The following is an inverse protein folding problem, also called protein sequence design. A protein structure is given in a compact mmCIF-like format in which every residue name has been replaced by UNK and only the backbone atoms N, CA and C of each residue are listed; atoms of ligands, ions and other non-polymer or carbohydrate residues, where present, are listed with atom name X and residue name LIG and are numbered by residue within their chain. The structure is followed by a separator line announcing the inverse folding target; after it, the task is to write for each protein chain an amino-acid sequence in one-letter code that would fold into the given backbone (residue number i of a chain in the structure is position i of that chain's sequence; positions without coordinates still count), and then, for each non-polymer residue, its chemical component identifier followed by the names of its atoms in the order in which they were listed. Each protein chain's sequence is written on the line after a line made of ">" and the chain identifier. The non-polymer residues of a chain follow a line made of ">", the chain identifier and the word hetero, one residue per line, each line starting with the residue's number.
data_IF_725653556542
#
_entry.id   IF_725653556542
#
_cell.length_a   1.000
_cell.length_b   1.000
_cell.length_c   1.000
_cell.angle_alpha   90.00
_cell.angle_beta   90.00
_cell.angle_gamma   90.00
#
_symmetry.space_group_name_H-M   'P 1'
#
loop_
_entity.id
_entity.type
_entity.pdbx_description
1 polymer ?
#
# COMPACT_ATOMS: atom_id res chain seq x y z
N UNK A 1 -12.04 1.29 -35.45
CA UNK A 1 -11.46 1.48 -34.80
C UNK A 1 -10.59 2.16 -34.48
N UNK A 2 -10.60 3.55 -35.16
CA UNK A 2 -9.48 4.55 -34.51
C UNK A 2 -9.85 5.84 -33.91
N UNK A 3 -11.20 6.10 -34.17
CA UNK A 3 -12.31 7.38 -33.29
C UNK A 3 -11.69 7.22 -31.44
N UNK A 4 -12.19 5.94 -31.35
CA UNK A 4 -12.08 5.98 -29.75
C UNK A 4 -10.96 6.27 -29.15
N UNK A 5 -9.86 6.02 -30.17
CA UNK A 5 -8.10 6.73 -29.49
C UNK A 5 -7.80 7.89 -29.69
N UNK A 6 -8.58 8.43 -30.74
CA UNK A 6 -8.28 9.71 -30.90
C UNK A 6 -9.32 10.55 -29.50
N UNK A 7 -10.50 10.36 -29.38
CA UNK A 7 -11.48 10.65 -27.91
C UNK A 7 -10.92 10.83 -26.95
N UNK A 8 -9.39 9.83 -26.56
CA UNK A 8 -8.90 9.44 -25.33
C UNK A 8 -8.19 10.45 -25.04
N UNK A 9 -7.41 10.56 -26.65
CA UNK A 9 -6.32 11.53 -26.58
C UNK A 9 -6.65 13.44 -26.13
N UNK A 10 -8.19 14.08 -26.95
CA UNK A 10 -8.57 14.95 -26.54
C UNK A 10 -9.27 14.79 -25.10
N UNK A 11 -9.64 13.72 -24.71
CA UNK A 11 -10.08 14.35 -23.33
C UNK A 11 -8.57 14.55 -22.14
N UNK A 12 -7.54 13.84 -21.97
CA UNK A 12 -6.14 13.96 -21.30
C UNK A 12 -5.96 15.15 -21.78
N UNK A 13 -5.82 15.84 -22.76
CA UNK A 13 -5.34 16.80 -23.26
C UNK A 13 -5.78 18.15 -22.61
N UNK A 14 -7.24 18.04 -22.07
CA UNK A 14 -8.23 18.92 -21.60
C UNK A 14 -7.86 19.26 -19.74
N UNK A 15 -7.31 17.31 -19.46
CA UNK A 15 -7.12 17.41 -18.41
C UNK A 15 -5.37 18.43 -17.69
N UNK A 16 -4.98 18.32 -18.98
CA UNK A 16 -3.60 18.86 -18.40
C UNK A 16 -3.81 20.13 -18.44
N UNK A 17 -4.80 20.62 -19.42
CA UNK A 17 -4.66 22.73 -19.73
C UNK A 17 -5.67 22.75 -17.96
N UNK A 18 -6.65 21.75 -17.47
CA UNK A 18 -6.98 22.14 -16.58
C UNK A 18 -5.77 21.92 -14.92
N UNK A 19 -4.80 21.75 -14.87
CA UNK A 19 -3.86 21.56 -13.92
C UNK A 19 -2.75 22.95 -14.36
N UNK A 20 -2.90 23.65 -15.44
CA UNK A 20 -2.72 24.75 -15.78
C UNK A 20 -3.03 26.28 -15.36
N UNK A 21 -4.21 26.12 -14.17
CA UNK A 21 -5.14 27.26 -13.25
C UNK A 21 -3.94 27.88 -12.56
N UNK A 22 -3.23 28.46 -12.66
CA UNK A 22 -2.64 29.71 -12.18
C UNK A 22 -3.42 30.55 -11.09
N UNK A 23 -4.39 30.65 -11.14
CA UNK A 23 -5.29 31.66 -10.68
C UNK A 23 -5.59 30.63 -9.28
N UNK A 24 -6.23 29.70 -9.89
CA UNK A 24 -6.83 28.93 -8.58
C UNK A 24 -5.72 28.13 -7.69
N UNK A 25 -4.27 27.96 -7.79
CA UNK A 25 -3.80 27.32 -7.05
C UNK A 25 -3.08 28.79 -6.25
N UNK A 26 -2.84 29.90 -6.56
CA UNK A 26 -2.38 31.03 -6.05
C UNK A 26 -3.33 31.45 -5.11
N UNK A 27 -4.64 31.09 -5.07
CA UNK A 27 -5.58 31.01 -4.22
C UNK A 27 -5.40 30.08 -2.96
N UNK A 28 -5.17 28.92 -3.48
CA UNK A 28 -5.16 27.84 -2.93
C UNK A 28 -3.68 27.95 -1.37
N UNK A 29 -2.34 28.60 -2.46
CA UNK A 29 -1.56 28.25 -1.47
C UNK A 29 -1.16 29.69 -0.52
N UNK A 30 -2.41 30.88 -1.06
CA UNK A 30 -2.86 31.76 -0.14
C UNK A 30 -2.95 31.29 1.48
N UNK A 31 -4.52 30.29 1.35
CA UNK A 31 -4.76 29.95 2.08
C UNK A 31 -3.96 28.90 2.82
N UNK A 32 -3.38 28.48 2.29
CA UNK A 32 -2.17 27.16 3.25
C UNK A 32 -0.80 28.69 4.02
N UNK A 33 -0.71 29.39 3.15
CA UNK A 33 0.23 30.45 4.04
C UNK A 33 -0.53 31.05 5.40
N UNK A 34 -1.72 31.82 5.10
CA UNK A 34 -2.29 32.32 5.88
C UNK A 34 -2.70 31.03 7.19
N UNK A 35 -2.78 29.49 7.53
CA UNK A 35 -3.24 28.55 7.88
C UNK A 35 -2.04 28.93 8.81
N UNK A 36 -0.62 28.99 8.46
CA UNK A 36 0.83 28.71 9.08
C UNK A 36 0.70 29.52 10.03
N UNK A 37 0.57 30.83 9.07
CA UNK A 37 0.62 32.29 10.23
C UNK A 37 -0.57 32.15 11.17
N UNK A 38 -1.09 31.87 10.85
CA UNK A 38 -2.56 31.52 12.14
C UNK A 38 -2.09 30.22 13.05
N UNK A 39 -1.95 29.68 12.75
CA UNK A 39 -1.24 28.19 13.67
C UNK A 39 -0.23 28.70 14.45
N UNK A 40 0.77 29.56 13.90
CA UNK A 40 1.93 30.04 14.74
C UNK A 40 1.53 31.41 15.39
N UNK A 41 0.41 31.96 15.27
CA UNK A 41 -0.22 32.83 16.28
C UNK A 41 0.64 34.75 16.01
N UNK A 42 0.99 34.54 14.51
CA UNK A 42 1.81 35.30 13.54
C UNK A 42 0.55 36.48 13.36
N UNK A 43 0.86 37.77 13.38
CA UNK A 43 -0.36 38.15 12.88
C UNK A 43 0.36 38.71 11.53
N UNK A 44 -0.32 38.73 10.54
CA UNK A 44 -0.39 38.75 9.31
C UNK A 44 -1.40 39.93 8.23
N UNK A 45 -0.78 40.85 7.60
CA UNK A 45 -1.52 41.34 6.77
C UNK A 45 -1.59 41.09 5.31
N UNK A 46 -2.43 41.11 4.36
CA UNK A 46 -2.92 40.52 3.07
C UNK A 46 -2.00 40.87 2.39
N UNK A 47 -1.74 42.06 2.45
CA UNK A 47 -0.07 42.11 1.46
C UNK A 47 0.93 41.45 1.68
N UNK A 48 0.91 41.10 2.69
CA UNK A 48 2.29 39.86 3.56
C UNK A 48 2.29 38.60 2.80
N UNK A 49 0.91 37.98 2.96
CA UNK A 49 0.65 36.77 2.26
C UNK A 49 0.93 36.86 0.41
N UNK A 50 0.42 38.15 0.03
CA UNK A 50 0.64 38.34 -1.45
C UNK A 50 2.28 38.12 -1.61
N UNK A 51 2.80 38.55 -1.00
CA UNK A 51 4.09 38.49 -0.57
C UNK A 51 4.99 37.42 -0.59
N UNK A 52 4.18 36.47 0.07
CA UNK A 52 4.37 35.10 0.05
C UNK A 52 4.26 34.23 -1.17
N UNK A 53 3.35 34.44 -1.58
CA UNK A 53 2.82 33.79 -2.71
C UNK A 53 3.48 34.00 -3.94
N UNK A 54 3.81 35.34 -4.10
CA UNK A 54 5.20 35.89 -4.74
C UNK A 54 6.49 35.33 -4.74
N UNK A 55 6.83 35.25 -3.52
CA UNK A 55 8.17 34.15 -3.13
C UNK A 55 8.22 32.94 -3.64
N UNK A 56 6.91 32.29 -3.08
CA UNK A 56 6.75 30.99 -3.22
C UNK A 56 7.00 30.44 -4.57
N UNK A 57 6.31 31.02 -5.76
CA UNK A 57 6.79 31.01 -7.12
C UNK A 57 8.03 31.37 -7.98
N UNK A 58 8.54 32.61 -6.99
CA UNK A 58 9.58 33.19 -7.52
C UNK A 58 11.09 31.82 -7.00
N UNK A 59 11.05 31.33 -6.16
CA UNK A 59 12.18 30.32 -5.55
C UNK A 59 12.15 29.15 -6.60
N UNK A 60 10.48 28.69 -7.34
CA UNK A 60 10.40 27.89 -8.18
C UNK A 60 11.28 27.96 -9.80
N UNK A 61 11.52 29.24 -10.01
CA UNK A 61 11.40 29.47 -11.60
C UNK A 61 12.32 30.17 -11.83
N UNK A 62 13.64 30.21 -10.90
CA UNK A 62 14.64 31.10 -10.73
C UNK A 62 15.97 29.98 -9.95
N UNK A 63 16.76 29.81 -11.22
CA UNK A 63 18.17 29.33 -10.67
C UNK A 63 18.44 30.33 -10.30
N UNK A 64 19.07 30.69 -8.80
CA UNK A 64 19.92 31.37 -8.27
C UNK A 64 21.06 30.90 -8.09
N UNK A 65 22.13 31.32 -9.52
CA UNK A 65 23.65 30.68 -9.59
C UNK A 65 24.12 31.42 -7.84
N UNK A 66 24.95 30.97 -7.22
CA UNK A 66 25.03 30.84 -5.62
C UNK A 66 26.55 32.09 -5.87
N UNK A 67 26.41 33.32 -4.91
CA UNK A 67 27.70 34.40 -5.28
C UNK A 67 29.03 33.56 -4.98
N UNK A 68 29.99 33.05 -6.39
CA UNK A 68 31.14 32.83 -6.20
C UNK A 68 31.94 33.28 -5.03
N UNK A 69 32.36 32.51 -4.32
CA UNK A 69 33.28 32.77 -3.03
C UNK A 69 34.67 33.16 -3.94
N UNK A 70 35.55 33.83 -3.17
CA UNK A 70 36.79 34.21 -3.61
C UNK A 70 37.66 33.17 -4.68
N UNK A 71 37.71 31.81 -3.31
CA UNK A 71 38.13 30.91 -4.34
C UNK A 71 37.45 30.43 -5.74
N UNK A 72 36.54 30.53 -5.51
CA UNK A 72 35.38 29.84 -6.84
C UNK A 72 35.95 30.70 -7.88
N UNK A 73 35.97 31.99 -7.62
CA UNK A 73 35.89 33.15 -8.92
C UNK A 73 37.92 32.98 -9.38
N UNK A 74 38.47 32.64 -8.13
CA UNK A 74 39.96 31.83 -8.51
C UNK A 74 39.96 31.58 -9.27
N UNK A 75 39.52 30.06 -9.29
CA UNK A 75 39.05 28.91 -9.92
C UNK A 75 38.67 29.07 -11.36
N UNK A 76 37.83 29.85 -11.33
CA UNK A 76 37.11 30.14 -12.97
C UNK A 76 37.83 31.11 -13.52
N UNK A 77 39.13 32.27 -13.13
CA UNK A 77 39.68 32.74 -13.61
C UNK A 77 40.72 32.12 -14.00
N UNK A 78 40.96 30.99 -13.29
CA UNK A 78 42.31 30.42 -13.69
C UNK A 78 42.38 28.84 -14.93
N UNK A 79 41.27 28.35 -14.95
CA UNK A 79 40.70 27.19 -15.32
C UNK A 79 40.06 27.60 -16.51
N UNK A 80 38.99 28.82 -16.27
CA UNK A 80 37.87 28.96 -17.80
C UNK A 80 38.26 30.10 -18.31
N UNK A 81 39.30 30.87 -18.23
CA UNK A 81 39.94 31.37 -19.21
C UNK A 81 41.44 30.75 -19.79
N UNK A 82 41.35 29.66 -20.35
CA UNK A 82 42.46 29.02 -21.06
C UNK A 82 41.92 29.46 -22.35
N UNK A 83 42.44 30.37 -23.32
CA UNK A 83 42.75 30.79 -24.64
C UNK A 83 44.33 30.20 -24.74
N UNK A 84 43.83 28.78 -24.76
CA UNK A 84 44.75 27.84 -25.26
C UNK A 84 46.01 28.62 -26.66
N UNK A 85 47.13 29.70 -26.70
CA UNK A 85 47.17 29.67 -28.02
C UNK A 85 48.65 28.75 -28.03
N UNK A 86 48.77 27.91 -29.04
CA UNK A 86 49.88 26.87 -29.31
C UNK A 86 51.09 27.55 -30.15
N UNK A 87 51.91 28.24 -29.01
CA UNK A 87 53.05 28.17 -29.30
C UNK A 87 53.92 28.34 -28.17
N UNK A 88 54.36 27.56 -27.43
CA UNK A 88 55.65 27.45 -27.26
C UNK A 88 56.34 26.14 -26.46
N UNK A 89 56.21 25.07 -26.70
CA UNK A 89 56.64 24.10 -25.89
C UNK A 89 58.19 24.13 -25.13
N UNK A 90 58.17 24.22 -23.77
CA UNK A 90 59.58 24.63 -22.83
C UNK A 90 59.74 25.80 -21.95
N UNK A 91 58.97 25.08 -21.04
CA UNK A 91 59.12 25.63 -19.62
C UNK A 91 58.55 25.39 -18.23
N UNK A 92 58.63 23.24 -18.53
CA UNK A 92 57.70 23.62 -17.10
C UNK A 92 58.95 23.31 -15.97
N UNK A 93 58.37 24.86 -15.45
CA UNK A 93 59.15 24.94 -14.12
C UNK A 93 58.95 23.80 -12.79
N UNK A 94 60.31 23.48 -12.13
CA UNK A 94 60.23 22.38 -11.27
C UNK A 94 59.22 22.74 -10.02
N UNK A 95 58.94 23.69 -9.59
CA UNK A 95 57.31 23.98 -8.92
C UNK A 95 56.17 23.38 -8.91
N UNK A 96 55.58 23.65 -10.41
CA UNK A 96 54.57 22.57 -11.04
C UNK A 96 54.68 20.77 -10.81
N UNK A 97 55.70 20.22 -10.93
CA UNK A 97 55.84 18.98 -10.27
C UNK A 97 55.35 18.51 -8.84
N UNK A 98 56.34 19.34 -7.81
CA UNK A 98 56.06 19.50 -6.51
C UNK A 98 54.40 19.39 -6.14
N UNK A 99 53.76 20.58 -7.03
CA UNK A 99 52.37 20.94 -6.43
C UNK A 99 52.06 19.46 -7.29
N UNK A 100 51.70 18.65 -8.15
CA UNK A 100 51.35 17.78 -8.52
C UNK A 100 51.41 16.43 -7.50
N UNK A 101 52.64 16.39 -7.22
CA UNK A 101 52.98 15.41 -6.22
C UNK A 101 52.55 15.41 -4.74
N UNK A 102 52.44 16.75 -4.16
CA UNK A 102 51.88 17.22 -2.69
C UNK A 102 50.34 16.80 -3.76
N UNK A 103 49.39 17.28 -4.11
CA UNK A 103 48.39 17.04 -4.54
C UNK A 103 47.43 15.47 -4.37
N UNK A 104 48.49 14.98 -5.08
CA UNK A 104 48.97 13.08 -5.33
C UNK A 104 48.87 12.47 -3.87
N UNK A 105 49.99 12.83 -3.22
CA UNK A 105 49.87 12.55 -1.71
C UNK A 105 48.83 13.26 -0.67
N UNK A 106 48.28 13.97 -1.23
CA UNK A 106 47.38 14.68 -0.27
C UNK A 106 45.82 13.81 -0.13
N UNK A 107 45.54 13.68 -1.25
CA UNK A 107 44.84 12.57 -2.08
C UNK A 107 44.89 11.57 -1.67
N UNK A 108 46.05 10.52 -1.60
CA UNK A 108 46.54 9.40 -1.43
C UNK A 108 46.01 9.37 -0.16
N UNK A 109 46.41 10.22 0.97
CA UNK A 109 46.56 10.24 2.34
C UNK A 109 44.88 10.34 2.61
N UNK A 110 43.82 11.09 2.40
CA UNK A 110 42.46 11.28 2.40
C UNK A 110 41.94 10.09 1.76
N UNK A 111 42.38 9.21 0.83
CA UNK A 111 42.14 7.86 0.82
C UNK A 111 42.22 6.88 1.69
N UNK A 112 43.02 7.20 2.39
CA UNK A 112 43.08 5.97 3.68
C UNK A 112 42.10 6.75 4.70
N UNK A 113 41.70 7.64 4.86
CA UNK A 113 40.70 8.26 5.62
C UNK A 113 39.12 8.25 5.47
N UNK A 114 38.95 7.86 4.19
CA UNK A 114 37.98 7.88 3.33
C UNK A 114 37.57 6.30 3.72
N UNK A 115 36.81 5.84 4.57
CA UNK A 115 36.35 4.68 4.51
C UNK A 115 35.53 4.33 3.25
N UNK A 116 35.98 3.56 2.41
CA UNK A 116 35.03 3.21 0.91
C UNK A 116 33.47 2.56 1.39
N UNK A 117 33.12 2.89 2.05
CA UNK A 117 31.55 2.10 2.79
C UNK A 117 30.78 3.41 2.05
N UNK A 118 31.29 4.25 1.49
CA UNK A 118 29.77 5.26 1.48
C UNK A 118 29.04 4.64 0.32
N UNK A 119 28.48 3.94 0.02
CA UNK A 119 27.04 3.71 -0.70
C UNK A 119 26.34 4.79 -0.03
N UNK A 120 25.77 5.68 -1.19
CA UNK A 120 24.90 6.35 -0.70
C UNK A 120 23.91 6.24 -0.46
N UNK A 121 23.71 6.23 0.95
CA UNK A 121 22.18 5.31 1.62
C UNK A 121 21.44 6.69 2.01
N UNK A 122 19.83 6.31 2.03
CA UNK A 122 19.01 7.01 1.64
C UNK A 122 19.24 8.40 3.18
N UNK A 123 18.76 9.36 3.07
CA UNK A 123 19.03 10.05 4.30
C UNK A 123 18.16 9.54 5.74
N UNK A 124 18.77 9.67 6.69
CA UNK A 124 18.51 9.09 7.87
C UNK A 124 16.28 9.33 8.31
N UNK A 125 16.23 10.77 7.57
CA UNK A 125 14.71 11.62 7.80
C UNK A 125 13.74 10.56 6.69
N UNK A 126 14.47 9.98 5.94
CA UNK A 126 13.31 9.20 4.79
C UNK A 126 13.60 8.01 5.12
N UNK A 127 14.55 6.92 6.23
CA UNK A 127 14.68 5.89 6.76
C UNK A 127 13.55 6.11 7.70
N UNK A 128 13.42 7.26 8.62
CA UNK A 128 12.56 7.53 9.67
C UNK A 128 10.69 7.79 9.41
N UNK A 129 10.50 8.38 8.41
CA UNK A 129 9.94 8.57 7.75
C UNK A 129 9.25 6.95 7.24
N UNK A 130 10.05 6.22 6.31
CA UNK A 130 9.62 4.91 5.98
C UNK A 130 9.12 4.04 7.25
N UNK A 131 10.45 3.82 8.01
CA UNK A 131 10.07 3.47 9.12
C UNK A 131 8.71 3.56 10.18
N UNK A 132 7.85 4.67 9.92
CA UNK A 132 6.82 4.99 10.69
C UNK A 132 5.92 4.38 9.62
N UNK A 133 5.56 4.93 8.61
CA UNK A 133 4.59 3.67 7.64
C UNK A 133 4.58 2.82 7.72
N UNK A 134 5.82 1.75 7.87
CA UNK A 134 5.80 0.56 7.79
C UNK A 134 5.35 0.24 8.69
N UNK A 135 5.64 0.97 10.54
CA UNK A 135 5.20 0.24 11.47
C UNK A 135 3.41 0.62 11.71
N UNK A 136 3.31 1.55 11.00
CA UNK A 136 1.17 2.07 10.79
C UNK A 136 0.77 1.02 10.04
N UNK A 137 1.35 -0.17 8.93
CA UNK A 137 1.09 -1.16 8.58
C UNK A 137 1.05 -2.28 8.98
N UNK A 138 1.87 -2.12 9.91
CA UNK A 138 2.44 -3.59 10.71
C UNK A 138 1.17 -3.60 11.89
N UNK A 139 0.77 -2.58 12.48
CA UNK A 139 -0.69 -2.21 13.18
C UNK A 139 -1.50 -2.73 12.45
N UNK A 140 -1.95 -2.25 11.30
CA UNK A 140 -3.00 -2.82 10.59
C UNK A 140 -3.64 -4.32 9.84
N UNK A 141 -1.89 -5.16 9.87
CA UNK A 141 -1.90 -6.26 9.56
C UNK A 141 -2.18 -7.28 11.08
N UNK A 142 -1.77 -6.69 12.15
CA UNK A 142 -1.54 -7.65 13.36
C UNK A 142 -3.12 -7.44 13.30
N UNK A 143 -4.00 -6.20 13.56
CA UNK A 143 -5.24 -6.00 14.23
C UNK A 143 -6.03 -7.06 13.12
N UNK A 144 -5.75 -6.73 11.58
CA UNK A 144 -6.59 -8.38 10.49
C UNK A 144 -6.23 -9.37 11.05
N UNK A 145 -4.84 -9.85 11.40
CA UNK A 145 -4.62 -11.52 11.74
C UNK A 145 -5.45 -11.48 12.59
N UNK A 146 -5.73 -10.66 14.39
CA UNK A 146 -6.22 -11.21 15.67
C UNK A 146 -8.00 -11.27 14.58
N UNK A 147 -8.64 -10.48 13.68
CA UNK A 147 -9.45 -10.92 13.31
C UNK A 147 -9.95 -11.89 12.90
N UNK A 148 -8.88 -12.51 11.77
CA UNK A 148 -8.80 -13.94 11.09
C UNK A 148 -8.88 -14.97 11.89
N UNK A 149 -7.64 -15.11 12.84
CA UNK A 149 -7.82 -15.74 13.97
C UNK A 149 -9.11 -16.39 14.99
N UNK A 150 -9.59 -14.95 15.12
CA UNK A 150 -10.77 -15.28 15.83
C UNK A 150 -11.80 -15.61 15.59
N UNK A 151 -11.75 -15.39 13.92
CA UNK A 151 -12.95 -16.00 13.04
C UNK A 151 -12.54 -17.64 12.82
N UNK A 152 -11.73 -17.64 12.85
CA UNK A 152 -11.08 -19.16 12.15
C UNK A 152 -11.11 -19.95 13.95
N UNK A 153 -11.24 -19.48 14.85
CA UNK A 153 -11.13 -20.08 16.35
C UNK A 153 -12.51 -20.07 16.52
N UNK A 154 -13.52 -19.28 16.01
CA UNK A 154 -14.80 -19.54 15.89
C UNK A 154 -15.80 -20.52 15.45
N UNK A 155 -15.15 -20.53 13.83
CA UNK A 155 -15.60 -21.14 12.40
C UNK A 155 -15.00 -22.83 13.30
N UNK A 156 -13.98 -23.07 13.73
CA UNK A 156 -13.65 -24.03 14.23
C UNK A 156 -14.55 -24.93 15.32
N UNK A 157 -15.15 -24.19 16.27
CA UNK A 157 -15.81 -23.94 17.49
C UNK A 157 -17.11 -24.36 16.83
N UNK A 158 -17.63 -24.08 15.43
CA UNK A 158 -19.34 -23.82 15.02
C UNK A 158 -18.80 -25.89 14.59
N UNK A 159 -17.94 -25.82 13.73
CA UNK A 159 -17.42 -26.62 13.23
C UNK A 159 -17.62 -28.38 14.39
N UNK A 160 -17.07 -28.27 15.00
CA UNK A 160 -17.16 -29.40 16.08
C UNK A 160 -18.71 -29.69 16.95
N UNK A 161 -19.38 -28.21 17.05
CA UNK A 161 -20.74 -28.38 17.36
C UNK A 161 -21.86 -29.39 16.28
N UNK A 162 -21.46 -28.86 14.93
CA UNK A 162 -21.75 -29.56 13.80
C UNK A 162 -20.99 -30.01 12.57
N UNK A 163 -20.16 -31.13 12.65
CA UNK A 163 -19.53 -31.29 11.69
C UNK A 163 -19.63 -31.77 10.28
N UNK A 164 -18.71 -30.63 9.55
CA UNK A 164 -18.88 -31.12 8.12
C UNK A 164 -17.10 -30.81 7.40
N UNK A 165 -17.17 -31.98 6.49
CA UNK A 165 -15.73 -32.67 6.40
C UNK A 165 -15.21 -31.20 5.15
N UNK A 166 -16.16 -30.87 4.58
CA UNK A 166 -15.68 -29.54 3.52
C UNK A 166 -15.00 -28.58 4.38
N UNK A 167 -16.24 -28.07 5.45
CA UNK A 167 -15.50 -27.17 6.06
C UNK A 167 -14.48 -27.27 7.16
N UNK A 168 -14.24 -28.46 7.79
CA UNK A 168 -13.00 -29.01 8.09
C UNK A 168 -11.89 -28.97 7.36
N UNK A 169 -11.59 -28.99 6.23
CA UNK A 169 -10.71 -29.11 5.02
C UNK A 169 -10.44 -27.64 4.85
N UNK A 170 -11.29 -26.75 4.75
CA UNK A 170 -11.33 -25.13 4.56
C UNK A 170 -10.37 -24.72 5.86
N UNK A 171 -11.02 -24.96 7.33
CA UNK A 171 -10.26 -24.30 7.91
C UNK A 171 -8.76 -24.67 8.16
N UNK A 172 -9.12 -26.58 7.87
CA UNK A 172 -7.21 -26.64 7.90
C UNK A 172 -6.32 -25.71 7.04
N UNK A 173 -6.80 -25.53 6.26
CA UNK A 173 -5.90 -25.08 4.67
C UNK A 173 -5.63 -23.35 5.17
N UNK A 174 -6.70 -22.77 5.86
CA UNK A 174 -6.63 -21.42 6.33
C UNK A 174 -5.82 -21.35 7.87
N UNK A 175 -5.89 -22.51 8.68
CA UNK A 175 -4.70 -23.00 9.75
C UNK A 175 -3.20 -22.87 9.17
N UNK A 176 -3.28 -23.22 8.48
CA UNK A 176 -1.32 -23.78 8.02
C UNK A 176 -1.64 -22.29 7.14
N UNK A 177 -2.01 -21.47 6.68
CA UNK A 177 -1.66 -20.42 5.79
C UNK A 177 -1.73 -19.12 6.83
N UNK A 178 -2.37 -19.36 7.80
CA UNK A 178 -2.50 -18.04 8.75
C UNK A 178 -0.84 -18.29 10.01
N UNK A 179 -0.27 -16.87 9.82
CA UNK A 179 0.95 -16.77 10.44
C UNK A 179 0.61 -16.87 11.91
N UNK A 180 1.07 -17.74 13.17
CA UNK A 180 1.06 -17.27 14.53
C UNK A 180 1.17 -16.39 15.24
N UNK A 181 2.45 -15.83 14.80
CA UNK A 181 3.43 -14.60 15.13
C UNK A 181 2.95 -13.34 14.67
N UNK A 182 2.86 -12.23 15.43
CA UNK A 182 2.75 -11.36 15.47
C UNK A 182 3.82 -9.98 15.09
N UNK A 183 3.45 -9.39 13.96
CA UNK A 183 4.42 -7.75 13.60
C UNK A 183 4.98 -7.51 14.78
N UNK A 184 5.47 -7.45 15.99
CA UNK A 184 5.85 -7.14 17.04
C UNK A 184 7.47 -6.55 17.04
N UNK A 185 8.00 -7.09 16.86
CA UNK A 185 9.47 -6.81 16.76
C UNK A 185 9.97 -5.98 15.79
N UNK A 186 9.23 -5.52 14.51
CA UNK A 186 9.32 -4.97 13.90
C UNK A 186 8.40 -3.22 13.65
N UNK A 187 8.13 -3.20 14.78
CA UNK A 187 7.88 -1.83 15.15
C UNK A 187 8.65 -1.37 15.95
N UNK A 188 9.64 -1.89 16.63
CA UNK A 188 10.59 -1.37 17.21
C UNK A 188 11.72 -0.92 16.77
N UNK A 189 12.04 -1.26 15.42
CA UNK A 189 13.01 -1.38 14.46
C UNK A 189 12.82 0.85 14.47
N UNK A 190 11.74 1.23 14.15
CA UNK A 190 11.40 2.76 13.86
C UNK A 190 11.53 3.53 15.15
N UNK A 191 11.81 3.28 16.33
CA UNK A 191 11.91 4.24 17.35
C UNK A 191 13.32 5.21 17.47
N UNK A 192 14.52 4.02 16.95
CA UNK A 192 15.33 5.14 16.61
C UNK A 192 16.74 5.08 15.70
N UNK A 193 16.03 5.46 14.61
CA UNK A 193 17.24 5.35 13.21
C UNK A 193 18.35 6.50 13.73
N UNK A 194 19.28 6.03 13.60
CA UNK A 194 20.50 7.12 13.80
C UNK A 194 21.34 6.96 12.55
N UNK A 195 22.34 8.32 12.34
CA UNK A 195 23.22 8.14 11.32
C UNK A 195 24.29 6.65 11.44
N UNK A 196 24.42 6.22 12.75
CA UNK A 196 25.08 4.85 13.15
C UNK A 196 24.74 3.84 12.88
N UNK A 197 23.42 3.84 12.95
CA UNK A 197 22.69 2.79 12.39
C UNK A 197 21.95 2.31 11.31
N UNK A 198 22.04 3.31 10.26
CA UNK A 198 21.11 3.65 9.18
C UNK A 198 20.81 2.78 8.14
N UNK A 199 22.45 1.59 7.98
CA UNK A 199 22.47 0.69 7.35
C UNK A 199 22.22 -0.63 7.91
N UNK A 200 21.79 -0.68 9.15
CA UNK A 200 21.64 -1.88 9.92
C UNK A 200 19.73 -1.24 9.47
N UNK A 201 19.37 -0.55 10.01
CA UNK A 201 17.58 -0.09 9.48
C UNK A 201 17.05 -0.38 8.24
N UNK A 202 18.42 -0.10 7.18
CA UNK A 202 18.16 -0.31 5.97
C UNK A 202 17.74 -1.77 5.68
N UNK A 203 18.16 -2.75 6.22
CA UNK A 203 18.38 -4.17 5.67
C UNK A 203 16.76 -4.74 6.93
N UNK A 204 16.45 -4.07 7.65
CA UNK A 204 15.61 -4.87 9.03
C UNK A 204 14.09 -4.11 8.06
N UNK A 205 14.10 -2.81 7.74
CA UNK A 205 12.89 -2.41 7.08
C UNK A 205 12.93 -2.84 5.92
N UNK A 206 14.04 -3.51 5.10
CA UNK A 206 13.82 -4.13 3.84
C UNK A 206 13.33 -5.71 4.54
N UNK A 207 13.77 -6.25 5.31
CA UNK A 207 13.29 -7.81 5.91
C UNK A 207 11.73 -7.44 6.56
N UNK A 208 11.69 -6.68 6.82
CA UNK A 208 10.13 -6.03 7.39
C UNK A 208 8.95 -6.10 6.32
N UNK A 209 9.38 -5.18 5.23
CA UNK A 209 8.94 -5.53 3.98
C UNK A 209 8.37 -6.50 3.48
N UNK A 210 9.47 -7.30 3.20
CA UNK A 210 8.88 -9.04 2.73
C UNK A 210 8.12 -9.56 4.19
N UNK A 211 8.44 -9.42 5.27
CA UNK A 211 7.71 -10.36 6.53
C UNK A 211 5.86 -9.48 6.15
N UNK A 212 5.82 -8.71 6.01
CA UNK A 212 4.60 -7.58 5.79
C UNK A 212 3.86 -8.19 4.00
N UNK A 213 4.35 -8.22 2.99
CA UNK A 213 3.91 -8.63 2.13
C UNK A 213 3.57 -10.31 1.83
N UNK A 214 4.32 -11.22 2.71
CA UNK A 214 4.19 -12.11 2.95
C UNK A 214 2.63 -12.57 3.87
N UNK A 215 2.89 -11.70 5.27
CA UNK A 215 1.38 -11.68 5.96
C UNK A 215 0.13 -11.40 5.47
N UNK A 216 0.60 -10.45 4.36
CA UNK A 216 -0.51 -9.80 3.35
C UNK A 216 -1.20 -10.51 2.25
N UNK A 217 -0.40 -11.54 1.46
CA UNK A 217 -0.58 -12.84 0.67
C UNK A 217 -1.05 -13.79 1.78
N UNK A 218 -0.90 -14.15 2.72
CA UNK A 218 -1.62 -15.17 3.45
C UNK A 218 -3.21 -14.90 4.13
N UNK A 219 -3.22 -13.53 4.37
CA UNK A 219 -4.21 -12.91 4.38
C UNK A 219 -5.10 -12.71 3.20
N UNK A 220 -4.84 -12.55 2.72
CA UNK A 220 -5.55 -12.66 1.20
C UNK A 220 -5.51 -13.87 0.60
N UNK A 221 -5.27 -14.93 0.32
CA UNK A 221 -5.41 -16.39 0.20
C UNK A 221 -6.21 -17.19 1.30
N UNK A 222 -6.29 -16.47 2.77
CA UNK A 222 -6.98 -17.04 3.48
C UNK A 222 -8.49 -16.70 3.77
N UNK A 223 -8.60 -15.64 3.38
CA UNK A 223 -10.14 -15.15 3.17
C UNK A 223 -11.10 -15.94 2.23
N UNK A 224 -10.37 -16.24 1.53
CA UNK A 224 -11.81 -17.03 0.93
C UNK A 224 -12.27 -18.66 1.25
N UNK A 225 -10.98 -19.06 2.28
CA UNK A 225 -11.56 -20.25 3.01
C UNK A 225 -12.60 -20.18 3.54
N UNK A 226 -11.86 -18.79 4.72
CA UNK A 226 -13.21 -18.43 6.08
C UNK A 226 -14.09 -17.72 5.85
N UNK A 227 -14.46 -17.12 4.44
CA UNK A 227 -15.69 -17.20 3.50
C UNK A 227 -16.35 -18.15 3.14
N UNK A 228 -16.03 -19.31 2.76
CA UNK A 228 -16.86 -20.52 2.07
C UNK A 228 -16.87 -21.13 3.21
N UNK A 229 -16.24 -21.07 4.45
CA UNK A 229 -16.51 -21.92 5.65
C UNK A 229 -17.20 -21.56 6.39
N UNK A 230 -18.06 -19.97 6.42
CA UNK A 230 -18.98 -19.44 7.44
C UNK A 230 -19.95 -19.40 6.59
N UNK A 231 -19.89 -19.54 5.15
CA UNK A 231 -21.25 -19.61 4.37
C UNK A 231 -21.91 -20.74 4.27
N UNK A 232 -20.62 -21.91 4.16
CA UNK A 232 -21.29 -23.43 4.39
C UNK A 232 -22.29 -23.54 5.92
N UNK A 233 -21.02 -23.24 7.16
CA UNK A 233 -21.84 -23.73 8.54
C UNK A 233 -23.25 -22.45 8.31
N UNK A 234 -23.31 -21.44 7.69
CA UNK A 234 -24.52 -20.32 7.83
C UNK A 234 -25.85 -21.35 7.19
N UNK A 235 -25.45 -21.61 5.73
CA UNK A 235 -26.31 -22.31 5.03
C UNK A 235 -26.63 -23.67 5.58
N UNK A 236 -25.71 -24.22 5.99
CA UNK A 236 -26.50 -25.68 6.25
C UNK A 236 -26.91 -25.94 7.90
N UNK A 237 -26.97 -24.24 8.75
CA UNK A 237 -27.92 -24.13 10.03
C UNK A 237 -29.05 -23.66 9.46
N UNK A 238 -29.58 -23.01 8.31
CA UNK A 238 -30.65 -22.52 8.08
C UNK A 238 -31.70 -23.82 7.20
N UNK A 239 -30.90 -24.89 6.02
CA UNK A 239 -31.59 -26.12 5.69
C UNK A 239 -31.59 -26.81 7.33
N UNK A 240 -31.33 -26.93 8.29
CA UNK A 240 -31.49 -27.74 9.22
C UNK A 240 -33.29 -27.25 9.98
N UNK A 241 -32.86 -25.70 10.32
CA UNK A 241 -33.84 -25.03 10.50
C UNK A 241 -35.65 -25.35 9.63
N UNK A 242 -35.09 -25.10 8.37
CA UNK A 242 -35.81 -25.44 7.41
C UNK A 242 -36.86 -26.99 8.08
N UNK A 243 -35.81 -27.55 8.17
CA UNK A 243 -36.15 -29.33 8.35
C UNK A 243 -36.62 -29.06 9.81
N UNK A 244 -36.97 -28.59 10.97
CA UNK A 244 -37.41 -28.91 12.06
C UNK A 244 -38.12 -28.13 11.96
N UNK A 245 -38.64 -26.88 11.41
CA UNK A 245 -39.70 -26.12 11.39
C UNK A 245 -40.82 -26.86 10.78
N UNK A 246 -42.30 -27.36 11.06
CA UNK A 246 -43.16 -28.15 11.06
C UNK A 246 -43.82 -27.48 9.54
N UNK A 247 -43.79 -26.11 9.76
CA UNK A 247 -44.60 -25.72 8.45
C UNK A 247 -43.17 -26.02 6.97
N UNK A 248 -42.21 -25.49 7.34
CA UNK A 248 -41.33 -25.77 6.56
C UNK A 248 -41.27 -27.15 5.97
N UNK A 249 -41.17 -28.21 6.88
CA UNK A 249 -40.99 -29.52 6.21
C UNK A 249 -42.23 -29.58 5.54
N UNK A 250 -43.26 -29.35 5.83
CA UNK A 250 -44.70 -29.72 5.29
C UNK A 250 -44.50 -29.16 4.27
N UNK A 251 -43.97 -28.12 3.83
CA UNK A 251 -43.86 -27.51 2.49
C UNK A 251 -42.99 -28.07 1.69
N UNK A 252 -41.63 -28.48 2.24
CA UNK A 252 -40.86 -29.25 1.46
C UNK A 252 -41.01 -31.23 0.86
N UNK A 253 -42.11 -31.50 1.58
CA UNK A 253 -42.71 -32.77 1.75
C UNK A 253 -43.62 -33.00 0.32
N UNK A 254 -44.15 -31.91 0.37
CA UNK A 254 -45.14 -31.36 -0.59
C UNK A 254 -45.01 -30.97 -2.63
N UNK A 255 -43.71 -30.75 -2.62
CA UNK A 255 -42.92 -30.32 -3.28
C UNK A 255 -41.56 -30.83 -3.63
N UNK A 256 -41.56 -31.41 -5.01
CA UNK A 256 -40.31 -32.23 -5.52
C UNK A 256 -39.71 -31.47 -5.76
N UNK A 257 -40.15 -30.16 -6.35
CA UNK A 257 -39.19 -29.25 -6.66
C UNK A 257 -38.11 -29.13 -6.17
N UNK A 258 -38.84 -28.13 -4.78
CA UNK A 258 -38.04 -27.90 -3.56
C UNK A 258 -37.32 -28.91 -2.98
N UNK A 259 -37.60 -30.36 -2.94
CA UNK A 259 -36.61 -31.49 -2.54
C UNK A 259 -35.15 -31.47 -3.82
N UNK A 260 -35.54 -31.26 -5.12
CA UNK A 260 -34.44 -31.49 -5.83
C UNK A 260 -34.02 -30.22 -5.70
N UNK A 261 -33.88 -29.05 -5.62
CA UNK A 261 -33.38 -27.87 -5.34
C UNK A 261 -32.54 -28.31 -4.07
N UNK A 262 -32.65 -28.64 -2.78
CA UNK A 262 -32.30 -28.54 -1.30
C UNK A 262 -31.34 -29.62 -1.99
N UNK A 263 -31.18 -31.48 -2.65
CA UNK A 263 -30.31 -31.82 -2.84
C UNK A 263 -29.20 -31.36 -3.67
N UNK A 264 -29.46 -30.73 -4.50
CA UNK A 264 -28.44 -30.16 -5.48
C UNK A 264 -27.68 -29.10 -4.68
N UNK A 265 -28.51 -28.20 -4.11
CA UNK A 265 -27.78 -27.47 -2.64
C UNK A 265 -27.02 -28.29 -1.93
N UNK A 266 -27.09 -29.20 -1.36
CA UNK A 266 -26.83 -30.09 -0.70
C UNK A 266 -24.99 -30.41 -1.36
N UNK A 267 -25.24 -30.87 -2.13
CA UNK A 267 -24.37 -31.28 -3.27
C UNK A 267 -23.21 -30.37 -3.42
N UNK A 268 -23.32 -28.85 -3.61
CA UNK A 268 -22.46 -27.62 -3.61
C UNK A 268 -22.16 -27.16 -2.80
N UNK A 269 -23.05 -27.35 -1.65
CA UNK A 269 -22.13 -27.08 -0.25
C UNK A 269 -21.04 -28.26 -0.16
N UNK A 270 -20.37 -29.28 -0.49
CA UNK A 270 -20.03 -30.17 0.18
C UNK A 270 -18.86 -29.94 -0.80
N UNK A 271 -19.07 -29.52 -2.56
CA UNK A 271 -17.61 -28.98 -3.31
C UNK A 271 -17.68 -27.79 -3.42
N UNK A 272 -17.94 -26.42 -2.77
CA UNK A 272 -17.73 -25.19 -2.00
C UNK A 272 -16.38 -25.26 -2.31
N UNK A 273 -15.78 -24.36 -2.56
CA UNK A 273 -13.89 -24.69 -2.31
C UNK A 273 -13.41 -22.88 -3.21
N UNK A 274 -14.55 -22.56 -4.08
CA UNK A 274 -13.92 -21.00 -3.99
C UNK A 274 -14.82 -19.82 -4.02
N UNK A 275 -14.68 -18.62 -4.55
CA UNK A 275 -15.45 -17.30 -4.26
C UNK A 275 -16.40 -17.71 -5.64
N UNK A 276 -16.34 -17.92 -6.64
CA UNK A 276 -17.10 -18.14 -7.80
C UNK A 276 -18.63 -19.15 -7.51
N UNK A 277 -18.10 -20.32 -7.05
CA UNK A 277 -18.78 -21.22 -6.40
C UNK A 277 -19.63 -20.63 -5.16
N UNK A 278 -19.25 -19.85 -4.44
CA UNK A 278 -19.96 -19.28 -3.50
C UNK A 278 -21.05 -18.50 -3.72
N UNK A 279 -20.64 -17.50 -4.44
CA UNK A 279 -21.64 -16.25 -4.93
C UNK A 279 -22.72 -17.42 -5.34
N UNK A 280 -22.58 -18.20 -6.64
CA UNK A 280 -23.56 -19.21 -6.85
C UNK A 280 -24.32 -19.88 -6.21
N UNK A 281 -23.71 -20.80 -4.85
CA UNK A 281 -24.40 -21.25 -4.25
C UNK A 281 -25.32 -20.28 -2.79
N UNK A 282 -24.56 -19.20 -2.74
CA UNK A 282 -25.21 -18.55 -1.84
C UNK A 282 -26.68 -17.82 -2.48
N UNK A 283 -27.08 -17.48 -4.08
CA UNK A 283 -28.17 -17.27 -4.49
C UNK A 283 -29.23 -18.46 -4.82
N UNK A 284 -28.32 -19.60 -4.60
CA UNK A 284 -29.19 -20.53 -4.78
C UNK A 284 -29.73 -20.60 -3.55
N UNK A 285 -29.19 -21.08 -2.26
CA UNK A 285 -29.66 -21.02 -1.00
C UNK A 285 -30.66 -20.11 -1.00
N UNK A 286 -30.49 -18.38 -1.52
CA UNK A 286 -31.29 -17.70 -1.47
C UNK A 286 -32.64 -17.83 -1.88
N UNK A 287 -32.60 -18.35 -2.92
CA UNK A 287 -33.74 -18.07 -3.75
C UNK A 287 -34.98 -19.57 -3.19
N UNK A 288 -34.29 -20.98 -2.61
CA UNK A 288 -34.68 -22.18 -2.20
C UNK A 288 -35.22 -21.30 -0.80
N UNK A 289 -34.60 -20.77 0.40
CA UNK A 289 -34.94 -20.16 1.00
C UNK A 289 -36.27 -19.41 0.82
N UNK A 290 -36.56 -18.55 0.08
CA UNK A 290 -37.22 -17.85 -0.37
C UNK A 290 -39.14 -18.35 -1.05
N UNK A 291 -38.08 -19.14 -2.10
CA UNK A 291 -39.70 -20.25 -2.43
C UNK A 291 -40.25 -21.33 -1.35
N UNK A 292 -39.16 -21.89 -0.11
CA UNK A 292 -40.00 -22.53 1.44
C UNK A 292 -41.10 -21.43 1.39
N UNK A 293 -40.68 -20.06 1.80
CA UNK A 293 -41.69 -19.30 2.66
C UNK A 293 -42.38 -18.88 1.65
N UNK A 294 -42.68 -18.65 0.16
CA UNK A 294 -43.37 -18.20 -0.58
C UNK A 294 -44.52 -19.42 -0.66
N UNK A 295 -44.16 -20.79 -0.81
CA UNK A 295 -44.73 -21.96 -0.44
C UNK A 295 -45.58 -22.06 0.90
N UNK A 296 -45.20 -21.48 1.82
CA UNK A 296 -45.82 -21.86 3.41
C UNK A 296 -46.86 -20.61 3.02
N UNK A 297 -46.52 -19.49 2.25
CA UNK A 297 -47.87 -18.06 2.47
C UNK A 297 -48.64 -18.76 1.57
N UNK A 298 -48.83 -19.89 0.18
CA UNK A 298 -49.73 -20.24 -0.21
C UNK A 298 -49.59 -19.12 -1.58
N UNK A 299 -48.19 -18.39 -1.48
CA UNK A 299 -48.33 -16.89 -3.06
C UNK A 299 -47.98 -18.41 -3.88
N UNK A 300 -48.38 -18.72 -4.78
CA UNK A 300 -48.23 -19.60 -6.04
C UNK A 300 -47.13 -18.43 -7.12
N UNK A 301 -46.02 -19.31 -6.88
CA UNK A 301 -44.36 -19.04 -7.64
C UNK A 301 -44.96 -19.15 -9.13
N UNK A 302 -45.39 -18.08 -10.00
CA UNK A 302 -45.63 -18.03 -11.07
C UNK A 302 -44.11 -18.12 -12.13
N UNK A 303 -43.38 -19.35 -12.66
CA UNK A 303 -42.52 -19.17 -13.45
C UNK A 303 -42.50 -18.74 -14.50
N UNK A 304 -41.79 -17.58 -14.75
CA UNK A 304 -42.01 -17.18 -15.98
C UNK A 304 -40.54 -17.77 -16.86
#
# INVERSE_FOLDING_TARGET
>A
MAMAFVDRLRHEQKQVQEHLDLPRRRAEIAERIRAYYLSNNIAFDDDLIEQGVRQFFARRLMFEAPPLKRFDAWLVKNLANRTVRPDDASALHPGRWIAIVALMLGAMLLADHFDPAGVPHAPVSVLAEAAARHSEKSYDLNMTLETRRTLLATLLKSNTEAPDANVTRLLTRAQQALPVDDLDEALAIGRRITADNANEAELQLAALKEEQQAVSEALSQTSADLKSASAIIWMRQGIREVRQNPKSAAALARSSDLQQRLDLLEQQLERLDNEKDYQQTFFAYSNFYRDVINTIAGVAVQKQ
#
